data_IF_024630977420
#
_entry.id   IF_024630977420
#
_cell.length_a   1.000
_cell.length_b   1.000
_cell.length_c   1.000
_cell.angle_alpha   90.00
_cell.angle_beta   90.00
_cell.angle_gamma   90.00
#
_symmetry.space_group_name_H-M   'P 1'
#
loop_
_entity.id
_entity.type
_entity.pdbx_description
1 polymer ?
#
# COMPACT_ATOMS: atom_id res chain seq x y z
N UNK A 1 -23.79 32.54 -35.13
CA UNK A 1 -23.25 31.44 -34.64
C UNK A 1 -23.27 31.14 -33.66
N UNK A 2 -23.07 29.96 -32.86
CA UNK A 2 -23.04 29.90 -31.38
C UNK A 2 -21.52 29.40 -30.94
N UNK A 3 -20.54 29.93 -29.84
CA UNK A 3 -18.91 29.60 -29.97
C UNK A 3 -18.95 28.10 -30.11
N UNK A 4 -17.80 27.31 -30.17
CA UNK A 4 -17.74 25.73 -29.63
C UNK A 4 -18.12 25.14 -28.47
N UNK A 5 -18.48 24.24 -27.95
CA UNK A 5 -18.53 23.74 -26.63
C UNK A 5 -17.41 23.34 -26.27
N UNK A 6 -16.42 24.65 -25.47
CA UNK A 6 -15.45 23.70 -24.78
C UNK A 6 -15.75 22.20 -24.47
N UNK A 7 -14.95 21.41 -25.18
CA UNK A 7 -13.96 19.89 -24.97
C UNK A 7 -14.12 19.97 -23.67
N UNK A 8 -14.91 19.91 -22.66
CA UNK A 8 -14.32 19.40 -21.40
C UNK A 8 -13.40 18.34 -20.83
N UNK A 9 -13.12 18.55 -20.48
CA UNK A 9 -11.56 17.78 -19.57
C UNK A 9 -12.34 16.75 -19.00
N UNK A 10 -12.24 15.30 -19.47
CA UNK A 10 -13.11 14.05 -19.10
C UNK A 10 -12.48 13.88 -17.70
N UNK A 11 -12.13 14.57 -16.65
CA UNK A 11 -12.05 13.56 -15.53
C UNK A 11 -12.03 12.30 -15.93
N UNK A 12 -10.80 11.13 -15.52
CA UNK A 12 -10.59 10.52 -15.38
C UNK A 12 -11.53 9.57 -14.71
N UNK A 13 -12.75 9.34 -14.76
CA UNK A 13 -12.77 8.43 -13.72
C UNK A 13 -12.61 7.10 -13.45
N UNK A 14 -12.44 6.87 -12.19
CA UNK A 14 -11.86 5.95 -11.78
C UNK A 14 -13.34 4.54 -11.83
N UNK A 15 -12.97 3.58 -12.30
CA UNK A 15 -13.51 2.48 -12.99
C UNK A 15 -13.25 1.06 -12.06
N UNK A 16 -13.85 0.98 -10.83
CA UNK A 16 -13.28 -0.36 -10.21
C UNK A 16 -13.76 -1.04 -10.97
N UNK A 17 -13.01 -2.82 -11.23
CA UNK A 17 -12.73 -3.94 -10.98
C UNK A 17 -13.72 -4.40 -10.19
N UNK A 18 -14.61 -5.47 -11.17
CA UNK A 18 -15.89 -6.35 -10.27
C UNK A 18 -14.93 -7.40 -10.06
N UNK A 19 -14.74 -7.85 -9.13
CA UNK A 19 -13.70 -9.02 -8.46
C UNK A 19 -13.86 -10.30 -8.86
N UNK A 20 -15.56 -10.03 -8.96
CA UNK A 20 -15.78 -11.87 -9.47
C UNK A 20 -15.27 -12.12 -11.21
N UNK A 21 -16.27 -10.97 -11.78
CA UNK A 21 -15.29 -10.77 -13.01
C UNK A 21 -14.15 -10.74 -13.53
N UNK A 22 -13.21 -10.28 -12.80
CA UNK A 22 -11.55 -10.54 -12.72
C UNK A 22 -10.76 -11.86 -12.28
N UNK A 23 -11.78 -12.23 -11.60
CA UNK A 23 -11.28 -13.96 -11.06
C UNK A 23 -11.41 -14.51 -12.27
N UNK A 24 -12.61 -14.37 -12.61
CA UNK A 24 -12.87 -15.56 -13.97
C UNK A 24 -11.83 -15.25 -15.24
N UNK A 25 -11.37 -13.97 -15.54
CA UNK A 25 -10.80 -13.55 -16.22
C UNK A 25 -9.54 -13.96 -16.23
N UNK A 26 -9.16 -14.16 -15.44
CA UNK A 26 -7.81 -14.74 -14.69
C UNK A 26 -7.53 -16.37 -14.57
N UNK A 27 -8.84 -16.63 -14.45
CA UNK A 27 -8.63 -18.68 -14.38
C UNK A 27 -8.94 -18.14 -16.51
N UNK A 28 -9.70 -17.94 -16.82
CA UNK A 28 -9.21 -18.52 -18.49
C UNK A 28 -7.87 -18.01 -19.11
N UNK A 29 -6.65 -17.13 -18.23
CA UNK A 29 -5.57 -16.92 -18.87
C UNK A 29 -4.95 -17.37 -17.50
N UNK A 30 -4.25 -19.03 -16.89
CA UNK A 30 -4.03 -19.03 -16.11
C UNK A 30 -2.27 -19.18 -16.14
N UNK A 31 -1.38 -19.28 -17.11
CA UNK A 31 -0.16 -19.33 -17.12
C UNK A 31 0.42 -18.49 -18.18
N UNK A 32 -1.07 -17.73 -18.96
CA UNK A 32 -0.29 -17.17 -20.25
C UNK A 32 0.26 -15.90 -20.45
N UNK A 33 1.05 -15.16 -21.16
CA UNK A 33 1.53 -13.46 -21.11
C UNK A 33 0.25 -12.58 -20.49
N UNK A 34 -0.98 -12.81 -21.45
CA UNK A 34 -2.21 -11.80 -20.66
C UNK A 34 -2.19 -12.45 -19.32
N UNK A 35 -2.61 -13.10 -18.75
CA UNK A 35 -2.81 -13.52 -17.37
C UNK A 35 -1.93 -12.77 -16.22
N UNK A 36 -0.29 -13.52 -16.40
CA UNK A 36 0.27 -13.03 -15.75
C UNK A 36 0.29 -11.66 -15.96
N UNK A 37 0.43 -10.65 -16.90
CA UNK A 37 0.29 -8.99 -16.69
C UNK A 37 -0.89 -8.67 -15.98
N UNK A 38 -1.78 -9.36 -16.25
CA UNK A 38 -2.70 -8.76 -15.47
C UNK A 38 -3.24 -9.41 -14.00
N UNK A 39 -2.59 -10.26 -13.45
CA UNK A 39 -1.99 -10.24 -12.08
C UNK A 39 -0.70 -9.35 -11.63
N UNK A 40 0.14 -9.27 -12.26
CA UNK A 40 0.78 -8.66 -11.79
C UNK A 40 0.33 -6.63 -11.70
N UNK A 41 -0.76 -6.52 -12.66
CA UNK A 41 -0.89 -5.30 -12.64
C UNK A 41 -2.10 -5.25 -11.59
N UNK A 42 -3.04 -6.46 -11.30
CA UNK A 42 -4.16 -6.14 -10.19
C UNK A 42 -3.96 -6.47 -8.97
N UNK A 43 -3.21 -7.68 -8.72
CA UNK A 43 -2.74 -8.46 -7.43
C UNK A 43 -1.65 -8.10 -6.56
N UNK A 44 -0.58 -7.00 -7.61
CA UNK A 44 0.70 -7.02 -7.05
C UNK A 44 1.14 -5.43 -7.25
N UNK A 45 -0.27 -4.59 -7.59
CA UNK A 45 0.01 -3.41 -8.02
C UNK A 45 0.87 -2.71 -8.76
N UNK A 46 1.66 -3.45 -9.97
CA UNK A 46 3.05 -2.89 -10.65
C UNK A 46 2.20 -1.86 -11.95
N UNK A 47 2.95 -1.18 -12.03
CA UNK A 47 3.26 -0.48 -13.15
C UNK A 47 3.21 -1.01 -14.27
N UNK A 48 3.33 -0.55 -15.80
CA UNK A 48 3.44 -1.26 -17.02
C UNK A 48 5.02 -0.81 -16.91
N UNK A 49 5.85 0.01 -16.61
CA UNK A 49 7.19 0.30 -16.61
C UNK A 49 7.65 -0.87 -15.38
N UNK A 50 7.36 -1.31 -14.44
CA UNK A 50 7.74 -2.01 -13.48
C UNK A 50 7.70 -3.68 -13.79
N UNK A 51 6.33 -3.59 -14.54
CA UNK A 51 5.81 -5.11 -15.46
C UNK A 51 7.27 -5.45 -15.95
N UNK A 52 7.24 -4.18 -17.31
CA UNK A 52 8.48 -4.32 -17.97
C UNK A 52 10.11 -5.10 -17.52
N UNK A 53 10.30 -4.13 -16.44
CA UNK A 53 11.71 -4.35 -16.22
C UNK A 53 11.74 -5.05 -15.11
N UNK A 54 10.61 -6.05 -14.51
CA UNK A 54 10.56 -7.02 -13.75
C UNK A 54 11.51 -8.42 -14.32
N UNK A 55 12.49 -8.45 -12.88
CA UNK A 55 13.69 -9.59 -13.38
C UNK A 55 13.56 -10.79 -12.42
N UNK A 56 14.03 -12.00 -12.82
CA UNK A 56 13.68 -13.09 -11.98
C UNK A 56 14.37 -13.26 -10.38
N UNK A 57 15.55 -12.58 -10.44
CA UNK A 57 16.34 -12.06 -9.72
C UNK A 57 15.44 -11.33 -8.43
N UNK A 58 14.56 -10.79 -8.55
CA UNK A 58 14.21 -9.70 -7.56
C UNK A 58 12.13 -10.82 -7.54
N UNK A 59 12.17 -11.57 -7.52
CA UNK A 59 11.13 -12.95 -7.35
C UNK A 59 11.29 -13.77 -6.15
N UNK A 60 11.67 -13.50 -4.85
CA UNK A 60 11.69 -14.80 -4.04
C UNK A 60 10.25 -15.04 -3.66
N UNK A 61 10.55 -16.77 -4.33
CA UNK A 61 9.55 -17.81 -3.88
C UNK A 61 9.63 -18.61 -2.04
N UNK A 62 10.39 -17.88 -1.56
CA UNK A 62 10.49 -18.95 -0.37
C UNK A 62 9.54 -17.30 0.78
N UNK A 63 10.35 -16.60 0.60
CA UNK A 63 9.53 -15.19 1.61
C UNK A 63 8.42 -14.76 0.65
N UNK A 64 7.89 -14.91 -0.32
CA UNK A 64 6.43 -14.50 -1.24
C UNK A 64 7.17 -12.99 -1.26
N UNK A 65 7.82 -12.53 -1.50
CA UNK A 65 7.75 -10.96 -2.16
C UNK A 65 8.43 -11.01 -3.59
N UNK A 66 8.42 -9.77 -3.94
CA UNK A 66 8.99 -9.26 -5.00
C UNK A 66 9.87 -7.90 -4.24
N UNK A 67 11.03 -8.19 -5.08
CA UNK A 67 12.13 -6.94 -4.32
C UNK A 67 11.83 -6.25 -5.38
N UNK A 68 11.10 -4.93 -5.53
CA UNK A 68 11.62 -3.87 -6.46
C UNK A 68 12.49 -2.85 -5.98
N UNK A 69 13.13 -1.83 -6.82
CA UNK A 69 13.70 -0.97 -6.91
C UNK A 69 13.63 -0.27 -4.83
N UNK A 70 12.69 0.45 -5.26
CA UNK A 70 11.90 1.42 -4.09
C UNK A 70 11.13 0.28 -3.07
N UNK A 71 10.82 -0.78 -3.23
CA UNK A 71 10.17 -1.34 -2.30
C UNK A 71 9.97 -3.03 -2.38
N UNK A 72 9.38 -3.61 -1.24
CA UNK A 72 8.72 -4.82 -1.32
C UNK A 72 7.52 -5.09 -1.22
N UNK A 73 6.67 -5.78 -2.37
CA UNK A 73 5.15 -5.97 -2.40
C UNK A 73 5.41 -8.02 -2.05
N UNK A 74 4.49 -7.98 -0.95
CA UNK A 74 4.23 -9.23 -0.94
C UNK A 74 3.10 -9.81 -2.20
N UNK A 75 3.97 -11.31 -2.34
CA UNK A 75 3.33 -11.94 -3.44
C UNK A 75 2.31 -12.72 -3.30
N UNK A 76 0.82 -12.38 -3.67
CA UNK A 76 -0.15 -13.35 -3.75
C UNK A 76 0.39 -14.86 -4.45
N UNK A 77 -0.59 -15.57 -3.87
CA UNK A 77 -0.43 -17.37 -3.64
C UNK A 77 -0.90 -17.38 -5.51
N UNK A 78 -1.47 -16.94 -5.90
CA UNK A 78 -2.15 -17.27 -7.52
C UNK A 78 -1.34 -16.70 -8.03
N UNK A 79 -0.21 -15.59 -7.76
CA UNK A 79 0.74 -14.94 -8.69
C UNK A 79 1.68 -15.66 -8.86
N UNK A 80 2.14 -16.35 -7.45
CA UNK A 80 3.52 -17.12 -6.95
C UNK A 80 3.22 -18.54 -8.02
N UNK A 81 2.08 -19.03 -8.05
CA UNK A 81 2.27 -20.22 -8.65
C UNK A 81 2.07 -19.66 -9.97
N UNK A 82 1.56 -18.63 -10.37
CA UNK A 82 1.89 -18.17 -12.10
C UNK A 82 3.00 -18.19 -12.39
N UNK A 83 3.95 -17.12 -11.81
CA UNK A 83 5.58 -16.95 -12.15
C UNK A 83 6.17 -18.26 -11.77
N UNK A 84 6.34 -19.11 -10.47
CA UNK A 84 6.89 -20.56 -10.63
C UNK A 84 6.17 -21.68 -12.22
N UNK A 85 5.29 -21.20 -12.32
CA UNK A 85 4.83 -22.54 -13.66
C UNK A 85 5.89 -21.89 -15.15
N UNK A 86 5.74 -20.55 -14.81
CA UNK A 86 6.47 -19.98 -16.16
C UNK A 86 7.83 -20.12 -15.64
N UNK A 87 8.41 -19.66 -14.54
CA UNK A 87 9.82 -20.07 -14.58
C UNK A 87 10.67 -21.34 -15.26
N UNK A 88 9.65 -22.21 -14.77
CA UNK A 88 10.42 -24.00 -14.54
C UNK A 88 9.71 -24.09 -16.29
N UNK A 89 9.01 -23.28 -16.98
CA UNK A 89 8.47 -23.77 -18.29
C UNK A 89 9.55 -22.72 -18.96
N UNK A 90 10.19 -22.22 -18.89
CA UNK A 90 11.81 -21.21 -19.64
C UNK A 90 12.08 -20.24 -18.86
N UNK A 91 12.33 -19.72 -17.45
CA UNK A 91 13.05 -18.79 -16.79
C UNK A 91 14.43 -18.75 -17.14
N UNK A 92 15.59 -19.64 -17.52
CA UNK A 92 16.08 -19.53 -17.40
C UNK A 92 17.28 -18.95 -18.92
N UNK A 93 15.82 -18.85 -20.10
CA UNK A 93 16.29 -17.96 -21.20
C UNK A 93 16.34 -16.56 -21.50
N UNK A 94 15.85 -16.27 -19.93
CA UNK A 94 15.99 -14.60 -20.17
C UNK A 94 15.48 -13.68 -18.75
N UNK A 95 16.66 -13.22 -18.19
CA UNK A 95 16.80 -12.53 -17.02
C UNK A 95 15.27 -11.63 -16.52
N UNK A 96 15.02 -11.43 -17.90
CA UNK A 96 13.24 -11.21 -17.42
C UNK A 96 12.11 -11.62 -17.07
N UNK A 97 10.99 -11.69 -16.57
CA UNK A 97 9.80 -12.26 -16.40
C UNK A 97 8.78 -11.72 -17.01
N UNK A 98 8.44 -10.77 -17.83
CA UNK A 98 7.49 -10.48 -18.50
C UNK A 98 8.67 -10.12 -20.34
N UNK A 99 8.29 -11.24 -21.27
CA UNK A 99 9.01 -11.34 -22.31
C UNK A 99 8.23 -11.60 -23.25
N UNK A 100 8.47 -11.38 -25.04
CA UNK A 100 8.00 -11.36 -25.77
C UNK A 100 7.64 -13.53 -26.00
N UNK A 101 6.45 -14.12 -26.17
CA UNK A 101 6.38 -15.47 -26.62
C UNK A 101 7.70 -15.74 -27.83
N UNK A 102 6.92 -14.72 -28.84
CA UNK A 102 7.85 -15.11 -30.26
C UNK A 102 9.40 -14.66 -30.28
N UNK A 103 9.66 -13.78 -29.43
CA UNK A 103 10.91 -13.08 -29.72
C UNK A 103 11.78 -13.19 -28.44
N UNK A 104 11.54 -13.42 -27.87
CA UNK A 104 11.78 -14.22 -26.31
C UNK A 104 12.71 -12.47 -25.76
N UNK A 105 12.20 -11.46 -26.16
CA UNK A 105 12.68 -10.15 -25.47
C UNK A 105 11.89 -9.59 -24.95
N UNK A 106 12.86 -8.95 -23.42
CA UNK A 106 11.33 -7.38 -22.96
C UNK A 106 10.40 -7.09 -23.56
N UNK A 107 9.46 -6.71 -23.46
CA UNK A 107 8.14 -6.03 -24.18
C UNK A 107 8.13 -4.77 -23.45
N UNK A 108 8.06 -4.20 -24.85
CA UNK A 108 7.73 -2.41 -24.60
C UNK A 108 6.49 -2.23 -23.60
N UNK A 109 6.35 -1.07 -22.52
CA UNK A 109 5.12 -0.42 -21.88
C UNK A 109 4.13 -0.87 -22.69
N UNK A 110 4.43 -0.29 -24.20
CA UNK A 110 2.87 -0.11 -24.78
C UNK A 110 2.37 -1.81 -25.22
N UNK A 111 3.15 -2.33 -25.09
CA UNK A 111 2.52 -3.96 -25.50
C UNK A 111 1.98 -4.57 -24.63
N UNK A 112 2.34 -4.10 -23.05
CA UNK A 112 2.08 -4.55 -21.38
C UNK A 112 1.13 -4.03 -21.96
N UNK A 113 0.65 -2.60 -21.95
CA UNK A 113 -0.55 -2.43 -21.95
C UNK A 113 -1.85 -2.71 -23.34
N UNK A 114 -1.49 -2.94 -24.46
CA UNK A 114 -2.10 -3.23 -25.55
C UNK A 114 -2.54 -4.66 -25.06
N UNK A 115 -1.57 -5.61 -24.75
CA UNK A 115 -1.82 -7.40 -24.37
C UNK A 115 -2.92 -6.75 -23.31
N UNK A 116 -2.78 -6.40 -22.01
CA UNK A 116 -3.80 -6.03 -20.85
C UNK A 116 -5.25 -5.70 -21.83
N UNK A 117 -5.33 -5.03 -22.34
CA UNK A 117 -6.52 -3.81 -22.71
C UNK A 117 -7.05 -5.00 -23.68
N UNK A 118 -6.07 -6.02 -24.63
CA UNK A 118 -7.16 -6.91 -25.36
C UNK A 118 -7.42 -7.74 -24.55
N UNK A 119 -6.80 -8.80 -23.58
CA UNK A 119 -7.57 -9.51 -22.68
C UNK A 119 -8.71 -9.01 -21.51
N UNK A 120 -8.60 -7.77 -21.26
CA UNK A 120 -9.73 -6.77 -20.66
C UNK A 120 -11.10 -7.15 -21.19
N UNK A 121 -10.86 -6.52 -22.98
CA UNK A 121 -11.38 -6.46 -23.95
C UNK A 121 -12.68 -7.99 -24.14
N UNK A 122 -11.57 -9.03 -24.66
CA UNK A 122 -11.94 -10.13 -24.73
C UNK A 122 -12.70 -11.18 -23.37
N UNK A 123 -12.52 -10.46 -22.05
CA UNK A 123 -12.85 -11.23 -21.21
C UNK A 123 -14.63 -9.97 -20.73
N UNK A 124 -14.69 -9.39 -21.45
CA UNK A 124 -16.17 -8.50 -21.30
C UNK A 124 -15.89 -6.87 -20.20
N UNK A 125 -14.51 -6.64 -20.18
CA UNK A 125 -14.35 -5.45 -19.50
C UNK A 125 -13.41 -4.30 -20.23
N UNK A 126 -14.33 -4.07 -21.20
CA UNK A 126 -13.23 -2.99 -22.30
C UNK A 126 -13.18 -1.42 -21.79
N UNK A 127 -13.86 -1.64 -20.40
CA UNK A 127 -13.81 0.24 -19.97
C UNK A 127 -12.77 -0.04 -18.96
N UNK A 128 -12.03 -1.13 -18.77
CA UNK A 128 -11.11 -0.77 -17.83
C UNK A 128 -9.22 -1.04 -18.31
N UNK A 129 -8.41 -0.25 -17.66
CA UNK A 129 -7.19 -0.14 -18.28
C UNK A 129 -5.84 -0.91 -17.18
N UNK A 130 -5.35 -0.94 -17.30
CA UNK A 130 -4.01 -1.10 -16.44
C UNK A 130 -3.71 -0.48 -15.47
N UNK A 131 -4.04 0.75 -15.54
CA UNK A 131 -3.77 1.82 -14.42
C UNK A 131 -5.20 1.44 -13.39
N UNK A 132 -6.60 1.15 -13.89
CA UNK A 132 -7.47 0.97 -12.86
C UNK A 132 -7.28 0.02 -12.23
N UNK A 133 -7.00 -1.12 -12.84
CA UNK A 133 -6.19 -2.51 -12.17
C UNK A 133 -5.10 -2.37 -10.72
N UNK A 134 -4.03 -1.11 -11.05
CA UNK A 134 -3.19 -1.02 -10.17
C UNK A 134 -4.18 -0.21 -9.20
N UNK A 135 -4.94 0.86 -9.41
CA UNK A 135 -5.56 2.00 -8.19
C UNK A 135 -6.51 1.22 -7.34
N UNK A 136 -7.45 0.36 -7.76
CA UNK A 136 -8.17 -1.00 -7.20
C UNK A 136 -7.25 -1.90 -6.21
N UNK A 137 -5.84 -2.29 -6.92
CA UNK A 137 -5.03 -2.83 -5.84
C UNK A 137 -4.47 -1.81 -4.75
N UNK A 138 -4.56 -0.26 -4.60
CA UNK A 138 -4.21 0.32 -3.62
C UNK A 138 -5.58 0.60 -2.82
N UNK A 139 -6.51 0.87 -3.45
CA UNK A 139 -8.09 0.67 -2.53
C UNK A 139 -7.95 -0.72 -1.99
N UNK A 140 -8.00 -1.53 -2.17
CA UNK A 140 -7.53 -2.92 -1.24
C UNK A 140 -6.51 -3.10 -0.19
N UNK A 141 -5.27 -2.35 -0.67
CA UNK A 141 -4.70 -2.55 0.27
C UNK A 141 -5.02 -1.18 2.17
N UNK A 142 -5.64 -0.54 1.01
CA UNK A 142 -6.00 1.15 2.13
C UNK A 142 -7.72 0.28 3.52
N UNK A 143 -8.09 -0.36 2.43
CA UNK A 143 -9.25 -1.51 2.99
C UNK A 143 -8.60 -2.10 4.36
N UNK A 144 -7.61 -3.05 4.13
CA UNK A 144 -7.08 -4.12 4.57
C UNK A 144 -6.13 -3.76 5.76
N UNK A 145 -5.23 -2.74 5.40
CA UNK A 145 -4.08 -1.86 6.00
C UNK A 145 -4.24 -0.73 6.29
N UNK A 146 -3.34 0.53 7.16
CA UNK A 146 -3.02 1.27 7.34
C UNK A 146 -2.26 1.96 6.17
N UNK A 147 -2.76 3.64 6.00
CA UNK A 147 -2.25 4.31 5.20
C UNK A 147 -0.24 4.29 5.10
N UNK A 148 0.08 4.26 5.89
CA UNK A 148 1.71 3.94 5.84
C UNK A 148 2.06 2.81 5.01
N UNK A 149 1.00 1.46 4.82
CA UNK A 149 1.78 0.32 4.63
C UNK A 149 1.19 0.27 2.82
N UNK A 150 0.04 0.80 2.70
CA UNK A 150 -0.62 1.22 1.50
C UNK A 150 0.08 2.24 0.45
N UNK A 151 0.71 3.29 0.85
CA UNK A 151 1.68 4.01 0.53
C UNK A 151 3.38 3.39 0.27
N UNK A 152 3.88 2.65 0.97
CA UNK A 152 4.85 1.58 0.99
C UNK A 152 5.20 0.51 0.36
N UNK A 153 3.44 -0.02 -0.03
CA UNK A 153 3.90 -0.95 -1.17
C UNK A 153 3.16 -0.21 -2.79
N UNK A 154 2.49 0.74 -2.52
CA UNK A 154 2.64 1.18 -4.12
C UNK A 154 3.83 1.85 -4.26
N UNK A 155 4.98 2.21 -4.07
CA UNK A 155 5.96 2.81 -4.84
C UNK A 155 5.67 4.45 -4.97
N UNK A 156 4.69 5.22 -4.75
CA UNK A 156 4.10 6.10 -4.58
C UNK A 156 4.63 7.18 -3.90
N UNK A 157 5.23 8.30 -4.16
CA UNK A 157 4.80 9.71 -3.63
C UNK A 157 3.70 10.18 -2.90
N UNK A 158 3.78 10.48 -1.15
CA UNK A 158 3.02 10.40 -0.74
C UNK A 158 1.90 11.26 -1.31
N UNK A 159 2.04 12.46 -2.15
CA UNK A 159 1.18 13.69 -2.45
C UNK A 159 0.97 13.06 -3.91
N UNK A 160 1.25 12.08 -4.70
CA UNK A 160 0.94 11.09 -5.99
C UNK A 160 -0.15 10.17 -5.72
N UNK A 161 0.22 9.64 -4.31
CA UNK A 161 -1.30 8.32 -3.63
C UNK A 161 -1.90 9.15 -3.48
N UNK A 162 -2.03 10.26 -2.92
CA UNK A 162 -2.90 10.91 -2.42
C UNK A 162 -3.99 11.59 -3.40
N UNK A 163 -3.39 12.14 -4.75
CA UNK A 163 -3.67 12.91 -5.83
C UNK A 163 -4.23 11.72 -6.30
N UNK A 164 -4.15 10.49 -6.40
CA UNK A 164 -5.31 9.07 -6.98
C UNK A 164 -6.23 9.03 -6.34
N UNK A 165 -6.64 9.07 -4.96
CA UNK A 165 -7.77 9.24 -4.17
C UNK A 165 -8.30 10.41 -4.06
N UNK A 166 -8.21 11.51 -4.29
CA UNK A 166 -8.59 13.00 -3.69
C UNK A 166 -9.95 13.05 -4.80
N UNK A 167 -10.67 11.84 -5.51
CA UNK A 167 -12.06 12.32 -5.78
C UNK A 167 -12.97 11.10 -5.58
N UNK A 168 -12.12 9.82 -4.95
CA UNK A 168 -13.04 8.65 -4.98
C UNK A 168 -12.85 7.93 -3.49
N UNK A 169 -12.15 9.09 -2.06
CA UNK A 169 -12.31 8.39 -0.68
C UNK A 169 -14.10 8.01 -0.80
N UNK A 170 -14.19 6.76 -0.24
CA UNK A 170 -15.47 6.74 0.19
C UNK A 170 -15.27 7.50 1.37
N UNK A 171 -16.27 8.51 1.63
CA UNK A 171 -16.51 9.38 2.74
C UNK A 171 -17.49 8.50 3.94
N UNK A 172 -17.24 7.60 4.23
CA UNK A 172 -17.73 7.30 5.48
C UNK A 172 -18.46 8.50 6.06
N UNK A 173 -19.34 9.10 5.73
CA UNK A 173 -19.95 10.29 6.66
C UNK A 173 -20.15 9.86 8.11
N UNK A 174 -18.68 10.24 8.66
CA UNK A 174 -19.24 10.45 10.16
C UNK A 174 -19.65 11.76 10.00
N UNK A 175 -21.14 12.05 10.74
CA UNK A 175 -22.16 12.83 11.18
C UNK A 175 -20.79 14.31 11.38
N UNK A 176 -20.76 15.10 10.73
CA UNK A 176 -20.02 16.67 11.17
C UNK A 176 -20.97 17.56 11.80
N UNK A 177 -20.49 17.62 13.03
CA UNK A 177 -20.69 19.00 13.99
C UNK A 177 -19.46 19.44 12.64
N UNK A 178 -20.16 20.67 12.67
CA UNK A 178 -18.95 21.70 11.94
C UNK A 178 -17.83 22.43 12.65
N UNK A 179 -16.34 21.47 12.54
CA UNK A 179 -15.30 22.04 13.00
C UNK A 179 -14.46 21.45 12.35
N UNK A 180 -13.11 22.08 12.14
CA UNK A 180 -12.21 22.01 10.81
C UNK A 180 -11.80 20.57 10.27
N UNK A 181 -11.85 20.62 9.04
CA UNK A 181 -11.60 19.42 8.62
C UNK A 181 -10.40 18.37 8.57
N UNK A 182 -10.21 17.57 9.27
CA UNK A 182 -8.86 17.05 9.84
C UNK A 182 -8.44 16.22 9.03
N UNK A 183 -7.03 16.56 8.53
CA UNK A 183 -6.44 16.01 7.21
C UNK A 183 -5.31 15.21 7.58
N UNK A 184 -6.11 13.69 8.07
CA UNK A 184 -4.77 12.88 8.07
C UNK A 184 -3.70 12.69 7.82
N UNK A 185 -4.02 12.70 6.18
CA UNK A 185 -2.77 12.94 5.50
C UNK A 185 -1.36 13.99 6.27
N UNK A 186 -1.78 15.16 6.42
CA UNK A 186 -1.16 16.00 6.71
C UNK A 186 -0.44 15.79 8.22
N UNK A 187 -1.38 15.27 8.67
CA UNK A 187 -1.10 14.48 10.24
C UNK A 187 0.11 13.55 9.88
N UNK A 188 -0.13 12.84 9.09
CA UNK A 188 0.88 11.77 9.03
C UNK A 188 1.79 12.12 8.88
N UNK A 189 2.37 13.22 7.42
CA UNK A 189 3.73 13.76 6.96
C UNK A 189 4.15 14.25 8.35
N UNK A 190 3.78 15.15 9.64
CA UNK A 190 4.36 15.18 10.54
C UNK A 190 4.78 13.96 11.58
N UNK A 191 4.04 13.45 11.93
CA UNK A 191 4.18 12.10 12.24
C UNK A 191 5.78 10.99 11.56
N UNK A 192 5.65 10.81 10.07
CA UNK A 192 6.80 10.66 9.48
C UNK A 192 8.06 11.27 10.06
N UNK A 193 8.02 12.55 10.04
CA UNK A 193 9.29 13.36 10.74
C UNK A 193 9.33 13.43 12.31
N UNK A 194 9.09 12.98 12.87
CA UNK A 194 8.63 13.40 14.25
C UNK A 194 8.78 11.79 14.87
N UNK A 195 8.91 10.72 14.27
CA UNK A 195 8.93 9.42 14.80
C UNK A 195 9.24 8.71 15.98
N UNK A 196 10.35 9.54 16.59
CA UNK A 196 10.55 8.90 17.54
C UNK A 196 11.34 9.99 18.66
N UNK A 197 10.42 11.29 18.43
CA UNK A 197 9.94 12.61 19.34
C UNK A 197 9.49 12.03 20.38
N UNK A 198 9.01 12.62 21.48
CA UNK A 198 7.77 12.58 22.20
C UNK A 198 6.49 13.26 21.86
N UNK A 199 6.85 14.45 20.89
CA UNK A 199 5.63 14.97 20.27
C UNK A 199 4.95 13.54 19.39
N UNK A 200 5.81 12.68 18.73
CA UNK A 200 5.70 11.92 17.76
C UNK A 200 5.01 10.60 17.71
N UNK A 201 5.41 10.58 19.72
CA UNK A 201 4.87 8.77 20.14
C UNK A 201 3.73 9.91 20.32
N UNK A 202 3.42 10.78 20.97
CA UNK A 202 2.20 11.33 21.90
C UNK A 202 0.94 11.43 20.46
N UNK A 203 1.24 11.89 18.92
CA UNK A 203 0.47 12.22 18.80
C UNK A 203 0.16 10.46 17.89
N UNK A 204 1.00 10.08 17.50
CA UNK A 204 0.70 8.12 17.21
C UNK A 204 -0.56 8.09 17.93
N UNK A 205 -0.01 8.09 19.39
CA UNK A 205 -0.87 7.13 20.51
C UNK A 205 -2.85 7.78 20.73
N UNK A 206 -2.16 9.19 20.40
CA UNK A 206 -3.66 9.70 20.67
C UNK A 206 -4.22 9.66 19.11
N UNK A 207 -3.71 9.50 17.97
CA UNK A 207 -4.47 9.49 16.62
C UNK A 207 -4.66 7.86 16.37
N UNK A 208 -4.08 7.09 16.38
CA UNK A 208 -4.27 5.38 16.20
C UNK A 208 -5.52 4.82 17.68
N UNK A 209 -5.09 5.15 18.45
CA UNK A 209 -5.40 4.11 19.68
C UNK A 209 -6.29 5.13 20.23
N UNK A 210 -6.47 6.79 20.48
CA UNK A 210 -6.94 7.40 20.86
C UNK A 210 -6.84 8.04 22.30
N UNK A 211 -5.73 7.36 22.67
CA UNK A 211 -5.07 7.84 23.70
C UNK A 211 -5.39 9.73 24.34
N UNK A 212 -5.88 9.86 25.19
CA UNK A 212 -5.94 11.31 25.81
C UNK A 212 -4.78 12.10 26.47
N UNK A 213 -4.41 13.31 26.55
CA UNK A 213 -3.28 13.74 26.61
C UNK A 213 -2.79 13.61 27.91
N UNK A 214 -4.01 13.83 28.79
CA UNK A 214 -3.50 13.41 30.45
C UNK A 214 -3.14 12.24 30.98
N UNK A 215 -3.46 11.49 29.55
CA UNK A 215 -3.00 9.57 30.55
C UNK A 215 -1.79 10.15 29.60
N UNK A 216 -1.56 10.70 28.33
CA UNK A 216 0.02 10.45 27.63
C UNK A 216 0.83 10.88 28.38
N UNK A 217 0.98 11.86 29.28
CA UNK A 217 1.32 12.80 30.55
C UNK A 217 2.31 11.91 31.62
N UNK A 218 0.99 11.00 32.01
CA UNK A 218 0.91 10.56 33.27
C UNK A 218 1.63 8.84 32.59
N UNK A 219 1.98 8.94 31.37
CA UNK A 219 1.99 7.14 31.20
C UNK A 219 3.63 6.64 31.20
N UNK A 220 3.68 6.04 31.90
CA UNK A 220 4.79 5.10 32.48
C UNK A 220 5.09 3.69 31.35
N UNK A 221 6.42 3.11 31.84
CA UNK A 221 6.79 1.99 31.00
C UNK A 221 6.20 0.76 31.46
N UNK A 222 5.93 0.65 32.81
CA UNK A 222 5.15 -0.38 33.97
C UNK A 222 4.19 -0.80 33.09
N UNK A 223 3.48 0.61 32.62
CA UNK A 223 1.79 0.24 31.85
C UNK A 223 2.08 0.05 30.79
N UNK A 224 3.17 0.03 29.47
CA UNK A 224 3.30 -0.55 27.88
C UNK A 224 3.92 -2.07 28.37
N UNK A 225 3.05 -3.16 27.98
CA UNK A 225 3.28 -4.58 27.55
C UNK A 225 3.39 -4.81 26.30
N UNK A 226 5.10 -4.48 25.45
CA UNK A 226 5.14 -5.10 24.32
C UNK A 226 5.19 -6.03 24.58
N UNK A 227 5.66 -7.20 24.70
CA UNK A 227 5.66 -8.68 24.70
C UNK A 227 3.84 -8.94 24.32
N UNK A 228 2.90 -8.79 25.11
CA UNK A 228 1.96 -9.22 24.60
C UNK A 228 0.94 -8.25 23.69
N UNK A 229 1.93 -6.68 23.40
CA UNK A 229 0.98 -5.89 23.11
C UNK A 229 -0.11 -5.17 24.00
N UNK A 230 -0.10 -4.90 24.87
CA UNK A 230 -1.04 -4.04 25.54
C UNK A 230 0.02 -2.72 26.46
N UNK A 231 -1.46 -2.38 26.32
CA UNK A 231 -1.71 -0.52 26.99
C UNK A 231 -2.23 -0.92 28.24
N UNK A 232 -1.68 -1.12 29.68
CA UNK A 232 -2.20 -0.63 30.62
C UNK A 232 -2.67 0.87 31.30
N UNK A 233 -4.30 1.35 30.78
CA UNK A 233 -4.45 2.59 31.34
C UNK A 233 -5.29 2.58 33.07
N UNK A 234 -5.42 4.06 33.69
CA UNK A 234 -6.18 3.58 34.87
C UNK A 234 -7.53 3.51 34.70
N UNK A 235 -8.44 3.75 33.51
CA UNK A 235 -9.53 3.13 33.25
C UNK A 235 -9.86 2.29 32.47
N UNK A 236 -8.76 1.86 31.53
CA UNK A 236 -9.00 0.45 30.46
C UNK A 236 -7.84 0.03 29.80
N UNK A 237 -8.01 -1.12 29.41
CA UNK A 237 -6.35 -2.10 28.68
C UNK A 237 -6.91 -2.08 27.31
N UNK A 238 -6.06 -1.55 26.48
CA UNK A 238 -5.88 -1.23 25.11
C UNK A 238 -4.84 -2.30 24.20
N UNK A 239 -5.06 -2.78 23.03
CA UNK A 239 -3.91 -3.09 22.51
C UNK A 239 -3.56 -2.21 21.29
N UNK A 240 -2.09 -2.47 21.54
CA UNK A 240 -1.32 -1.38 21.08
C UNK A 240 -1.42 -1.71 19.58
N UNK A 241 -1.34 -1.18 18.53
CA UNK A 241 -1.08 -0.72 16.90
C UNK A 241 0.08 -1.36 16.89
N UNK A 242 0.34 -2.13 15.50
CA UNK A 242 1.91 -2.87 15.31
C UNK A 242 2.47 -1.33 14.92
N UNK A 243 2.12 -0.05 14.78
CA UNK A 243 2.90 0.87 14.42
C UNK A 243 3.45 1.70 15.79
N UNK A 244 2.07 1.77 16.51
CA UNK A 244 2.78 2.37 17.94
C UNK A 244 3.88 1.31 18.39
N UNK A 245 3.37 -0.36 18.80
CA UNK A 245 4.32 -1.10 19.24
C UNK A 245 5.66 -0.93 18.56
N UNK A 246 6.07 -0.80 17.29
CA UNK A 246 7.19 -0.96 16.53
C UNK A 246 8.58 0.66 17.19
N UNK A 247 7.32 1.70 17.15
CA UNK A 247 7.80 2.89 17.73
C UNK A 247 7.96 2.78 19.61
N UNK A 248 7.50 2.55 20.06
CA UNK A 248 7.87 2.25 21.37
C UNK A 248 9.06 1.31 21.71
N UNK A 249 9.25 0.15 20.91
CA UNK A 249 10.29 -0.53 21.00
C UNK A 249 11.41 -0.19 20.44
N UNK A 250 11.20 0.74 19.26
CA UNK A 250 12.39 1.42 18.92
C UNK A 250 12.57 2.70 19.94
N UNK A 251 11.87 3.63 20.98
CA UNK A 251 12.45 4.04 22.07
C UNK A 251 12.90 3.39 23.45
N UNK A 252 12.15 2.35 23.23
CA UNK A 252 12.60 2.05 24.69
C UNK A 252 14.42 1.05 24.21
N UNK A 253 14.67 0.77 23.28
CA UNK A 253 16.22 0.40 23.03
C UNK A 253 17.40 1.41 23.07
N UNK A 254 16.91 2.44 22.81
CA UNK A 254 17.87 3.56 22.52
C UNK A 254 17.97 4.32 24.16
N UNK A 255 16.75 4.06 25.51
CA UNK A 255 17.07 4.54 26.19
C UNK A 255 17.55 3.88 27.25
N UNK A 256 18.87 4.46 28.31
CA UNK A 256 19.58 3.21 29.15
C UNK A 256 18.36 2.76 30.70
N UNK A 257 18.54 1.22 31.04
CA UNK A 257 18.02 0.82 32.28
C UNK A 257 18.23 1.69 33.35
N UNK A 258 17.50 2.50 33.53
CA UNK A 258 16.84 3.63 35.27
C UNK A 258 16.97 5.37 34.75
N UNK A 259 17.00 5.19 33.91
CA UNK A 259 16.22 6.42 33.34
C UNK A 259 14.69 6.87 34.02
N UNK A 260 14.49 7.81 33.60
CA UNK A 260 12.83 8.70 33.90
C UNK A 260 11.84 7.20 33.53
N UNK A 261 10.64 6.79 34.58
CA UNK A 261 9.86 5.63 34.28
C UNK A 261 8.92 6.42 33.22
N UNK A 262 8.97 7.77 33.06
CA UNK A 262 7.70 7.76 32.16
C UNK A 262 8.04 7.41 30.20
N UNK A 263 6.89 7.61 29.63
CA UNK A 263 7.51 7.27 28.15
C UNK A 263 7.71 8.34 27.52
N UNK A 264 6.88 9.16 28.09
CA UNK A 264 7.09 11.18 27.51
C UNK A 264 8.03 11.62 28.29
N UNK A 265 9.45 11.78 27.39
CA UNK A 265 10.20 13.05 28.23
C UNK A 265 9.90 14.34 27.35
N UNK A 266 10.20 15.61 28.56
CA UNK A 266 10.42 16.89 27.95
C UNK A 266 11.69 16.76 27.47
N UNK A 267 11.83 17.58 26.19
CA UNK A 267 12.90 18.24 25.42
C UNK A 267 13.92 18.59 26.88
N UNK A 268 13.67 19.06 27.76
CA UNK A 268 14.00 19.75 28.73
C UNK A 268 14.53 19.35 29.97
N UNK A 269 14.63 17.81 30.01
CA UNK A 269 14.77 17.10 30.59
C UNK A 269 16.21 15.71 30.94
N UNK A 270 17.16 16.32 29.63
CA UNK A 270 18.30 16.11 28.54
C UNK A 270 19.43 16.97 29.70
#
# INVERSE_FOLDING_TARGET
MPPPAKRGIMRNEFRQPDEQNMRQLLHQHPEDLPGLILRLAWLQGLSREEIVALKWAQVDFQERSLFLEDRTVPLEEETAGCLAARFENGGAVSPYVVISDKFREPLRPESVSRIARNALTAGGLPQLQLKDLRRDYFFRQLEQHDWPYAVRVSGLSVSTFQACFAGDTPHKKRSTQAGQQFDEFRLWQVLQKEDSSAAGIALWMSWQMGVQGKELVNLTWDQVDLERGLLHLPERDMLLTNAVRRLLEKVQKVRSPGEDPHVLLSPQSR
#
